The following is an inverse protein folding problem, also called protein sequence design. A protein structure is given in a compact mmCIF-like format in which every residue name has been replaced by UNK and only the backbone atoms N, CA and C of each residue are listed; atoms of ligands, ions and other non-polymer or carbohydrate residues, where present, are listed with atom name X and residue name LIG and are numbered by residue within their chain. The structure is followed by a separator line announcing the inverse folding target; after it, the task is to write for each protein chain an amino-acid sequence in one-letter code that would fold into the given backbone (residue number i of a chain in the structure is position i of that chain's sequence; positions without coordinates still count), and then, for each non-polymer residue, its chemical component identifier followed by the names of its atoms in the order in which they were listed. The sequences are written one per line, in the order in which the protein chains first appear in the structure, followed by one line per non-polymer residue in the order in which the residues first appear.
data_IF_552277849131
#
_entry.id   IF_552277849131
#
_cell.length_a   1.000
_cell.length_b   1.000
_cell.length_c   1.000
_cell.angle_alpha   90.00
_cell.angle_beta   90.00
_cell.angle_gamma   90.00
#
_symmetry.space_group_name_H-M   'P 1'
#
loop_
_entity.id
_entity.type
_entity.pdbx_description
1 polymer ?
#
# COMPACT_ATOMS: atom_id res chain seq x y z
N UNK A 1 -1.61 -3.16 61.52
CA UNK A 1 -3.27 -3.39 61.30
C UNK A 1 -2.93 -2.02 60.68
N UNK A 2 -2.59 -1.76 59.06
CA UNK A 2 -2.95 -0.73 57.96
C UNK A 2 -2.67 -1.43 56.56
N UNK A 3 -4.29 -2.43 55.98
CA UNK A 3 -3.88 -3.01 54.80
C UNK A 3 -3.84 -1.89 53.52
N UNK A 4 -3.23 -1.84 52.90
CA UNK A 4 -3.26 -1.29 51.37
C UNK A 4 -3.18 -1.77 50.69
N UNK A 5 -3.90 -1.49 49.55
CA UNK A 5 -4.88 -1.83 48.43
C UNK A 5 -3.80 -2.59 47.61
N UNK A 6 -3.49 -3.52 46.94
CA UNK A 6 -2.53 -4.09 45.88
C UNK A 6 -3.12 -4.17 44.65
N UNK A 7 -2.63 -2.80 43.39
CA UNK A 7 -3.10 -2.12 42.45
C UNK A 7 -2.67 -3.50 42.04
N UNK A 8 -3.27 -4.87 41.19
CA UNK A 8 -2.90 -5.49 40.28
C UNK A 8 -3.25 -5.33 39.05
N UNK A 9 -3.15 -4.66 38.04
CA UNK A 9 -3.42 -4.45 36.81
C UNK A 9 -2.88 -5.81 36.04
N UNK A 10 -4.02 -6.63 36.19
CA UNK A 10 -4.27 -7.72 35.27
C UNK A 10 -4.49 -6.92 33.48
N UNK A 11 -3.70 -7.06 33.26
CA UNK A 11 -3.44 -6.76 31.64
C UNK A 11 -3.06 -7.99 30.96
N UNK A 12 -4.61 -9.20 30.85
CA UNK A 12 -4.41 -10.35 30.59
C UNK A 12 -5.49 -9.92 29.24
N UNK A 13 -5.66 -10.09 27.75
CA UNK A 13 -4.90 -10.47 27.13
C UNK A 13 -5.20 -10.33 25.35
N UNK A 14 -4.95 -9.34 25.08
CA UNK A 14 -5.42 -9.92 23.57
C UNK A 14 -3.86 -10.78 22.72
N UNK A 15 -4.60 -11.83 23.02
CA UNK A 15 -4.56 -13.07 22.32
C UNK A 15 -3.46 -12.70 20.72
N UNK A 16 -2.35 -12.69 20.17
CA UNK A 16 -2.04 -12.61 18.91
C UNK A 16 -2.98 -13.53 17.97
N UNK A 17 -3.49 -12.86 17.07
CA UNK A 17 -4.61 -14.06 16.21
C UNK A 17 -3.00 -14.35 15.53
N UNK A 18 -3.18 -16.14 15.07
CA UNK A 18 -2.38 -16.71 15.26
C UNK A 18 -2.40 -16.99 13.53
N UNK A 19 -1.77 -15.75 12.54
CA UNK A 19 -2.03 -16.08 11.49
C UNK A 19 -2.29 -14.62 10.52
N UNK A 20 -2.27 -13.52 11.07
CA UNK A 20 -2.76 -12.51 10.78
C UNK A 20 -1.91 -11.54 11.18
N UNK A 21 -0.11 -11.70 10.49
CA UNK A 21 0.37 -10.12 10.52
C UNK A 21 -0.41 -8.87 10.08
N UNK A 22 -0.99 -8.74 9.48
CA UNK A 22 -1.67 -7.65 8.51
C UNK A 22 -2.67 -7.15 8.94
N UNK A 23 -3.40 -7.61 10.42
CA UNK A 23 -4.34 -6.98 11.31
C UNK A 23 -5.36 -6.33 10.56
N UNK A 24 -6.01 -6.10 9.69
CA UNK A 24 -6.92 -5.57 8.56
C UNK A 24 -8.13 -5.73 8.43
N UNK A 25 -8.04 -7.06 8.47
CA UNK A 25 -9.86 -7.79 8.55
C UNK A 25 -10.64 -7.36 9.19
N UNK A 26 -10.47 -5.67 9.97
CA UNK A 26 -11.70 -5.18 10.93
C UNK A 26 -12.39 -4.76 10.27
N UNK A 27 -14.28 -4.78 10.41
CA UNK A 27 -15.03 -4.62 9.27
C UNK A 27 -15.25 -2.54 10.37
N UNK A 28 -14.76 -2.58 11.10
CA UNK A 28 -14.32 -0.84 11.83
C UNK A 28 -13.71 -0.06 10.87
N UNK A 29 -12.54 -0.97 10.77
CA UNK A 29 -11.01 0.01 10.16
C UNK A 29 -11.46 -0.14 8.40
N UNK A 30 -12.41 -0.91 7.75
CA UNK A 30 -12.88 -0.62 6.84
C UNK A 30 -13.56 0.02 6.54
N UNK A 31 -14.52 0.34 6.98
CA UNK A 31 -15.85 1.41 7.70
C UNK A 31 -14.93 2.76 7.07
N UNK A 32 -14.13 3.32 8.25
CA UNK A 32 -12.90 4.21 8.08
C UNK A 32 -12.67 4.16 6.53
N UNK A 33 -11.72 3.30 6.25
CA UNK A 33 -11.19 3.07 4.75
C UNK A 33 -12.46 4.02 3.81
N UNK A 34 -13.46 3.17 3.81
CA UNK A 34 -14.75 3.56 3.36
C UNK A 34 -14.76 5.38 2.97
N UNK A 35 -14.81 5.88 4.11
CA UNK A 35 -15.27 7.38 4.54
C UNK A 35 -13.91 7.97 3.71
N UNK A 36 -12.55 7.43 3.62
CA UNK A 36 -11.69 8.84 3.09
C UNK A 36 -12.37 8.60 1.34
N UNK A 37 -12.76 7.80 0.67
CA UNK A 37 -13.35 8.51 -0.35
C UNK A 37 -14.50 9.62 -0.66
N UNK A 38 -14.73 9.87 0.53
CA UNK A 38 -15.53 11.02 0.39
C UNK A 38 -14.57 12.48 -0.27
N UNK A 39 -15.70 13.86 -0.99
CA UNK A 39 -15.21 14.37 -1.33
C UNK A 39 -13.95 14.84 -0.67
N UNK A 40 -13.03 15.61 -1.30
CA UNK A 40 -11.79 16.49 -0.63
C UNK A 40 -11.48 15.98 0.82
N UNK A 41 -11.88 14.52 0.76
CA UNK A 41 -10.68 14.05 1.90
C UNK A 41 -9.36 12.97 1.30
N UNK A 42 -8.86 13.12 2.27
CA UNK A 42 -7.12 11.88 1.39
C UNK A 42 -7.52 10.79 2.10
N UNK A 43 -7.29 9.72 1.04
CA UNK A 43 -7.36 8.28 0.68
C UNK A 43 -6.15 8.08 2.43
N UNK A 44 -6.29 6.94 3.19
CA UNK A 44 -6.12 6.52 4.63
C UNK A 44 -4.83 5.52 4.01
N UNK A 45 -4.08 5.03 4.65
CA UNK A 45 -3.22 3.79 4.53
C UNK A 45 -4.17 2.63 3.69
N UNK A 46 -4.93 2.26 4.96
CA UNK A 46 -5.88 0.94 4.35
C UNK A 46 -6.58 1.19 3.15
N UNK A 47 -7.37 2.19 3.14
CA UNK A 47 -8.09 2.86 1.46
C UNK A 47 -6.96 2.52 0.63
N UNK A 48 -5.74 3.03 0.50
CA UNK A 48 -4.60 2.89 -0.66
C UNK A 48 -4.36 1.48 -0.93
N UNK A 49 -4.03 0.86 0.41
CA UNK A 49 -3.60 -0.95 0.26
C UNK A 49 -4.22 -1.52 -0.14
N UNK A 50 -5.65 -1.65 0.23
CA UNK A 50 -6.63 -2.48 -0.14
C UNK A 50 -7.30 -2.48 -1.72
N UNK A 51 -7.27 -1.28 -1.91
CA UNK A 51 -7.56 -1.08 -3.39
C UNK A 51 -6.76 -1.47 -4.18
N UNK A 52 -5.27 -1.06 -3.90
CA UNK A 52 -4.24 -1.75 -4.81
C UNK A 52 -4.29 -3.56 -4.45
N UNK A 53 -4.29 -3.59 -3.55
CA UNK A 53 -4.26 -5.44 -3.42
C UNK A 53 -5.71 -6.10 -4.78
N UNK A 54 -6.93 -5.09 -4.45
CA UNK A 54 -8.27 -5.34 -5.60
C UNK A 54 -7.55 -5.62 -6.93
N UNK A 55 -6.41 -3.79 -7.44
CA UNK A 55 -6.21 -3.64 -8.63
C UNK A 55 -5.80 -5.23 -9.11
N UNK A 56 -4.55 -5.67 -7.91
CA UNK A 56 -3.82 -6.47 -8.57
C UNK A 56 -4.51 -7.99 -8.54
N UNK A 57 -5.37 -8.09 -7.65
CA UNK A 57 -5.53 -9.29 -7.92
C UNK A 57 -6.59 -9.65 -8.76
N UNK A 58 -7.36 -8.60 -9.20
CA UNK A 58 -8.29 -9.15 -10.69
C UNK A 58 -7.74 -8.97 -11.65
N UNK A 59 -6.67 -8.92 -11.58
CA UNK A 59 -6.12 -8.65 -13.39
C UNK A 59 -4.92 -10.29 -13.25
N UNK A 60 -4.95 -10.76 -11.86
CA UNK A 60 -4.50 -12.41 -11.97
C UNK A 60 -2.39 -11.79 -12.11
N UNK A 61 -1.99 -10.65 -11.82
CA UNK A 61 -0.67 -11.03 -12.28
C UNK A 61 0.55 -10.98 -11.02
N UNK A 62 1.08 -11.55 -11.33
CA UNK A 62 1.96 -11.85 -9.90
C UNK A 62 2.95 -11.13 -9.21
N UNK A 63 2.38 -9.96 -8.76
CA UNK A 63 2.47 -8.59 -7.99
C UNK A 63 2.50 -8.49 -6.62
N UNK A 64 3.19 -8.23 -5.93
CA UNK A 64 2.50 -8.38 -4.45
C UNK A 64 2.60 -6.94 -4.13
N UNK A 65 1.87 -6.49 -2.72
CA UNK A 65 1.36 -4.89 -2.62
C UNK A 65 2.21 -4.87 -0.98
N UNK A 66 2.70 -4.06 -0.69
CA UNK A 66 3.33 -4.18 0.25
C UNK A 66 2.44 -3.18 1.60
N UNK A 67 2.11 -3.04 2.61
CA UNK A 67 1.37 -2.58 3.35
C UNK A 67 2.22 -1.12 3.66
N UNK A 68 1.66 -0.56 3.40
CA UNK A 68 2.22 1.23 4.25
C UNK A 68 3.19 1.39 5.45
N UNK A 69 2.08 0.44 6.54
CA UNK A 69 2.92 0.44 7.33
C UNK A 69 3.93 -0.61 7.99
N UNK A 70 4.18 -1.85 6.91
CA UNK A 70 5.08 -2.43 6.62
C UNK A 70 6.22 -2.06 5.96
N UNK A 71 6.34 -0.88 5.17
CA UNK A 71 7.27 -0.03 4.67
C UNK A 71 7.87 0.69 5.60
N UNK A 72 6.63 1.64 6.22
CA UNK A 72 7.10 1.72 7.39
C UNK A 72 7.55 1.50 8.17
N UNK A 73 7.56 0.32 9.18
CA UNK A 73 8.53 -0.32 9.81
C UNK A 73 9.72 -0.66 9.74
N UNK A 74 9.78 -1.17 8.25
CA UNK A 74 11.39 -1.85 8.01
C UNK A 74 12.37 0.00 7.27
N UNK A 75 11.55 0.48 6.89
CA UNK A 75 12.61 2.15 6.90
C UNK A 75 13.33 2.68 8.08
N UNK A 76 13.15 2.33 9.16
CA UNK A 76 13.79 2.79 10.34
C UNK A 76 14.99 2.20 10.54
N UNK A 77 16.31 2.73 10.88
CA UNK A 77 17.62 2.05 11.17
C UNK A 77 17.72 1.04 12.08
N UNK A 78 16.73 0.74 13.28
CA UNK A 78 16.87 -0.02 14.21
C UNK A 78 15.99 -1.14 14.59
N UNK A 79 15.17 -1.59 13.74
CA UNK A 79 14.20 -2.44 13.81
C UNK A 79 15.28 -3.92 13.11
N UNK A 80 15.29 -4.56 14.70
CA UNK A 80 15.70 -5.83 14.42
C UNK A 80 14.67 -6.82 13.35
N UNK A 81 14.37 -8.24 12.64
CA UNK A 81 13.60 -8.57 12.03
C UNK A 81 13.39 -9.85 12.78
N UNK A 82 12.59 -10.32 13.37
CA UNK A 82 12.12 -11.31 14.34
C UNK A 82 12.06 -12.37 13.30
N UNK A 83 11.56 -13.61 13.29
CA UNK A 83 11.55 -15.09 12.63
C UNK A 83 10.43 -14.69 11.57
N UNK A 84 8.84 -14.48 12.46
CA UNK A 84 8.13 -14.17 11.56
C UNK A 84 8.03 -13.49 10.49
N UNK A 85 8.38 -12.47 10.92
CA UNK A 85 8.87 -11.14 9.89
C UNK A 85 10.17 -11.18 8.73
N UNK A 86 11.10 -12.12 9.10
CA UNK A 86 12.27 -12.96 8.30
C UNK A 86 11.13 -13.65 7.09
N UNK A 87 10.76 -14.35 7.79
CA UNK A 87 9.57 -15.37 6.97
C UNK A 87 8.62 -14.70 5.71
N UNK A 88 8.50 -13.38 6.23
CA UNK A 88 7.66 -12.44 5.17
C UNK A 88 8.21 -12.06 4.06
N UNK A 89 9.70 -11.38 4.46
CA UNK A 89 10.79 -10.82 3.53
C UNK A 89 11.26 -11.97 2.59
N UNK A 90 11.64 -13.08 3.27
CA UNK A 90 12.22 -14.11 2.57
C UNK A 90 10.94 -14.68 1.22
N UNK A 91 9.10 -14.29 1.67
CA UNK A 91 8.38 -14.55 0.53
C UNK A 91 8.06 -13.13 -0.41
N UNK A 92 8.56 -12.12 0.21
CA UNK A 92 8.52 -10.64 -1.02
C UNK A 92 9.63 -11.27 -1.99
N UNK A 93 11.06 -11.78 -1.32
CA UNK A 93 12.21 -11.80 -2.13
C UNK A 93 12.23 -12.46 -3.54
N UNK A 94 10.80 -13.72 -3.30
CA UNK A 94 10.56 -14.48 -4.53
C UNK A 94 10.11 -13.47 -5.34
N UNK A 95 9.41 -12.77 -4.94
CA UNK A 95 8.49 -12.00 -6.21
C UNK A 95 9.09 -11.47 -7.16
N UNK A 96 8.43 -11.09 -8.27
CA UNK A 96 9.01 -10.56 -9.88
C UNK A 96 8.58 -9.27 -9.49
N UNK A 97 7.99 -8.61 -9.37
CA UNK A 97 7.09 -7.32 -8.99
C UNK A 97 7.29 -6.68 -7.37
N UNK A 98 7.25 -5.69 -7.08
CA UNK A 98 6.71 -5.71 -5.90
C UNK A 98 6.15 -3.70 -6.10
N UNK A 99 4.44 -3.16 -5.52
CA UNK A 99 3.86 -2.40 -5.51
C UNK A 99 3.89 -1.92 -4.24
N UNK A 100 5.09 -0.74 -4.25
CA UNK A 100 4.97 -0.31 -2.45
C UNK A 100 4.40 1.39 -2.66
N UNK A 101 3.00 1.41 -2.32
CA UNK A 101 2.67 3.15 -1.53
C UNK A 101 3.32 3.15 -0.45
N UNK A 102 3.80 4.76 -0.69
CA UNK A 102 4.57 5.67 -0.21
C UNK A 102 3.84 7.21 -0.01
N UNK A 103 3.14 7.08 1.46
CA UNK A 103 2.90 8.35 2.15
C UNK A 103 4.36 9.43 2.60
N UNK A 104 4.59 10.44 2.04
CA UNK A 104 5.08 11.22 3.13
C UNK A 104 4.35 12.51 3.16
N UNK A 105 4.47 12.81 4.61
CA UNK A 105 3.85 14.59 4.79
C UNK A 105 2.56 14.60 4.03
N UNK A 106 1.39 13.99 4.42
CA UNK A 106 0.39 13.61 3.04
C UNK A 106 0.03 13.37 1.73
N UNK A 107 1.18 13.26 1.27
CA UNK A 107 1.53 12.94 -0.36
C UNK A 107 1.53 11.71 -0.53
N UNK A 108 0.99 10.93 -1.43
CA UNK A 108 1.10 9.89 -1.49
C UNK A 108 1.83 9.41 -2.88
N UNK A 109 2.53 8.60 -3.17
CA UNK A 109 3.81 8.22 -4.20
C UNK A 109 3.36 6.69 -4.45
N UNK A 110 3.99 6.04 -5.79
CA UNK A 110 3.24 4.68 -5.61
C UNK A 110 4.91 4.50 -6.28
N UNK A 111 5.80 3.62 -5.74
CA UNK A 111 6.70 2.80 -6.44
C UNK A 111 6.54 1.17 -6.98
N UNK A 112 7.13 0.86 -7.89
CA UNK A 112 6.98 -0.26 -8.59
C UNK A 112 8.92 -0.99 -8.71
N UNK A 113 8.63 -2.07 -7.89
CA UNK A 113 10.69 -2.77 -8.12
C UNK A 113 9.96 -3.87 -8.86
N UNK A 114 11.19 -3.97 -9.95
CA UNK A 114 11.32 -5.05 -10.80
C UNK A 114 12.29 -5.59 -9.94
N UNK A 115 12.63 -7.05 -9.53
CA UNK A 115 13.21 -7.81 -9.36
C UNK A 115 14.09 -8.17 -10.69
N UNK A 116 13.58 -8.80 -11.64
CA UNK A 116 14.57 -8.47 -13.00
C UNK A 116 14.99 -8.05 -13.45
N UNK A 117 14.62 -6.65 -13.56
CA UNK A 117 15.63 -5.42 -14.02
C UNK A 117 16.10 -5.11 -13.16
N UNK A 118 15.96 -5.23 -11.65
CA UNK A 118 17.22 -4.89 -10.85
C UNK A 118 16.57 -2.92 -10.77
N UNK A 119 15.26 -2.78 -10.73
CA UNK A 119 14.82 -1.53 -10.99
C UNK A 119 13.67 -0.59 -10.52
N UNK A 120 13.63 0.24 -9.83
CA UNK A 120 12.53 0.88 -9.16
C UNK A 120 11.95 2.09 -9.82
N UNK A 121 10.76 2.39 -10.33
CA UNK A 121 9.78 2.86 -11.18
C UNK A 121 8.77 3.88 -10.21
N UNK A 122 9.41 4.85 -10.26
CA UNK A 122 8.55 5.96 -9.42
C UNK A 122 7.58 6.71 -9.83
N UNK A 123 6.12 7.02 -9.85
CA UNK A 123 5.32 7.39 -10.19
C UNK A 123 4.42 8.75 -8.86
N UNK A 124 4.37 9.75 -9.78
CA UNK A 124 4.22 10.80 -8.64
C UNK A 124 3.17 11.95 -9.41
N UNK A 125 1.44 12.25 -8.99
CA UNK A 125 1.11 13.37 -9.67
C UNK A 125 1.46 14.71 -9.93
N UNK A 126 2.24 15.18 -8.67
CA UNK A 126 2.66 17.00 -8.33
C UNK A 126 4.18 16.78 -9.02
N UNK A 127 4.55 15.67 -9.37
CA UNK A 127 5.83 15.71 -10.05
C UNK A 127 7.07 16.94 -9.22
N UNK A 128 6.95 16.63 -7.95
CA UNK A 128 7.60 17.52 -6.86
C UNK A 128 9.30 16.64 -6.95
N UNK A 129 10.34 17.34 -6.82
CA UNK A 129 11.75 16.67 -6.52
C UNK A 129 12.32 16.41 -5.87
N UNK A 130 11.63 17.27 -4.32
CA UNK A 130 12.37 17.36 -2.92
C UNK A 130 11.94 15.76 -2.54
N UNK A 131 10.70 15.29 -2.57
CA UNK A 131 9.68 14.29 -2.35
C UNK A 131 10.42 12.81 -2.60
N UNK A 132 10.60 12.76 -3.95
CA UNK A 132 11.27 11.17 -4.80
C UNK A 132 12.43 11.30 -3.73
N UNK A 133 13.41 12.06 -3.48
CA UNK A 133 14.36 11.48 -2.87
C UNK A 133 14.17 11.01 -1.45
N UNK A 134 13.40 11.71 -0.29
CA UNK A 134 12.90 11.05 0.81
C UNK A 134 12.73 9.80 0.72
N UNK A 135 11.20 9.42 -0.58
CA UNK A 135 10.66 8.35 -0.03
C UNK A 135 11.52 7.45 -1.33
N UNK A 136 12.49 7.39 -2.10
CA UNK A 136 13.50 6.30 -2.54
C UNK A 136 14.39 6.09 -1.78
N UNK A 137 14.66 6.97 -0.57
CA UNK A 137 15.63 6.28 0.18
C UNK A 137 14.65 5.12 1.35
N UNK A 138 13.59 5.69 1.49
CA UNK A 138 12.58 4.86 2.58
C UNK A 138 12.87 3.63 1.89
N UNK A 139 12.19 3.78 0.55
CA UNK A 139 11.97 2.59 -0.16
C UNK A 139 13.36 1.78 -0.26
N UNK A 140 14.51 2.21 -0.30
CA UNK A 140 15.66 1.69 -0.71
C UNK A 140 16.29 1.24 0.85
N UNK A 141 16.20 1.93 2.15
CA UNK A 141 16.07 0.99 3.33
C UNK A 141 15.08 -0.76 3.27
N UNK A 142 13.75 -0.11 3.14
CA UNK A 142 12.71 -1.56 3.49
C UNK A 142 13.42 -2.81 1.92
N UNK A 143 13.96 -1.96 0.85
CA UNK A 143 14.34 -3.07 -0.20
C UNK A 143 15.89 -3.74 0.61
N UNK A 144 16.72 -3.14 1.03
CA UNK A 144 17.73 -3.75 1.78
C UNK A 144 17.34 -4.62 2.90
N UNK A 145 16.15 -4.81 3.58
CA UNK A 145 16.15 -5.71 4.51
C UNK A 145 15.06 -6.45 3.34
N UNK A 146 14.59 -6.55 2.44
CA UNK A 146 13.98 -8.05 1.27
C UNK A 146 15.51 -8.35 0.74
N UNK A 147 16.19 -7.64 0.15
CA UNK A 147 17.19 -8.39 -0.72
C UNK A 147 18.43 -8.18 -0.11
N UNK A 148 18.85 -7.51 0.76
CA UNK A 148 20.73 -6.85 0.90
C UNK A 148 20.93 -6.25 0.55
N UNK A 149 21.98 -5.65 0.48
CA UNK A 149 22.47 -4.02 -0.05
C UNK A 149 22.82 -4.19 -1.05
N UNK A 150 22.87 -4.83 -2.17
CA UNK A 150 22.77 -4.97 -3.84
C UNK A 150 21.64 -4.50 -4.29
N UNK A 151 20.80 -4.44 -3.90
CA UNK A 151 19.49 -3.78 -4.01
C UNK A 151 19.61 -2.16 -4.31
N UNK A 152 20.08 -1.79 -3.48
CA UNK A 152 20.33 -0.57 -3.16
C UNK A 152 20.91 0.55 -4.97
N UNK A 153 22.09 -0.15 -4.70
CA UNK A 153 22.53 0.30 -6.11
C UNK A 153 21.75 0.15 -7.53
N UNK A 154 21.21 -0.24 -7.37
CA UNK A 154 19.66 -0.74 -8.44
C UNK A 154 18.84 0.10 -8.53
N UNK A 155 18.60 0.75 -7.16
CA UNK A 155 17.14 1.86 -6.76
C UNK A 155 17.77 3.31 -6.41
N UNK A 156 19.27 3.26 -6.87
CA UNK A 156 19.75 4.93 -6.23
C UNK A 156 19.35 6.00 -6.97
N UNK A 157 18.48 5.62 -8.24
CA UNK A 157 17.37 6.62 -9.09
C UNK A 157 16.55 5.63 -9.48
N UNK A 158 15.21 5.83 -8.66
CA UNK A 158 14.19 5.31 -9.21
C UNK A 158 13.66 6.19 -10.47
N UNK A 159 13.22 5.61 -10.74
CA UNK A 159 13.05 5.80 -13.30
C UNK A 159 11.83 6.73 -12.90
N UNK A 160 11.61 8.15 -13.10
CA UNK A 160 10.23 8.37 -13.52
C UNK A 160 9.55 8.32 -14.23
N UNK A 161 8.42 7.36 -14.00
CA UNK A 161 7.34 7.33 -15.20
C UNK A 161 6.49 8.03 -15.21
N UNK A 162 5.64 8.24 -16.63
CA UNK A 162 4.90 9.03 -17.36
C UNK A 162 3.80 8.98 -16.23
N UNK A 163 2.41 9.46 -15.32
CA UNK A 163 1.61 9.50 -14.06
C UNK A 163 0.60 10.65 -14.87
N UNK A 164 -0.61 10.35 -14.45
CA UNK A 164 -1.38 11.25 -14.28
C UNK A 164 -1.37 12.09 -13.71
N UNK A 165 -1.44 13.38 -14.10
CA UNK A 165 -1.37 15.01 -13.24
C UNK A 165 -2.37 14.91 -12.21
N UNK A 166 -2.31 15.44 -11.21
CA UNK A 166 -3.46 15.96 -10.80
C UNK A 166 -3.33 17.84 -10.32
N UNK A 167 -4.49 17.69 -9.91
CA UNK A 167 -4.72 19.64 -9.81
C UNK A 167 -4.23 20.11 -8.55
N UNK A 168 -4.82 21.25 -7.95
CA UNK A 168 -4.34 21.57 -6.88
C UNK A 168 -5.29 20.78 -5.86
N UNK A 169 -5.93 20.06 -5.87
CA UNK A 169 -6.75 19.03 -5.01
C UNK A 169 -5.70 17.90 -4.37
N UNK A 170 -6.34 17.51 -3.03
CA UNK A 170 -5.62 16.59 -2.49
C UNK A 170 -5.63 15.05 -2.88
N UNK A 171 -5.47 14.49 -4.29
CA UNK A 171 -6.02 13.69 -4.82
C UNK A 171 -4.49 12.51 -5.07
N UNK A 172 -3.82 12.99 -4.66
CA UNK A 172 -2.57 12.12 -5.06
C UNK A 172 -2.69 10.34 -4.24
N UNK A 173 -3.49 10.31 -3.77
CA UNK A 173 -4.17 8.99 -3.31
C UNK A 173 -4.63 7.95 -4.20
N UNK A 174 -5.70 8.97 -5.23
CA UNK A 174 -6.53 8.42 -5.93
C UNK A 174 -5.33 8.12 -7.64
N UNK A 175 -4.42 9.36 -7.60
CA UNK A 175 -3.38 8.70 -8.68
C UNK A 175 -2.88 7.81 -8.41
N UNK A 176 -2.56 7.41 -7.26
CA UNK A 176 -1.77 6.13 -6.84
C UNK A 176 -2.29 5.06 -7.55
N UNK A 177 -3.93 4.83 -7.17
CA UNK A 177 -4.94 3.81 -7.51
C UNK A 177 -4.85 4.03 -8.69
N UNK A 178 -5.26 5.21 -9.73
CA UNK A 178 -5.43 4.90 -10.88
C UNK A 178 -4.01 4.68 -11.86
N UNK A 179 -2.52 5.13 -11.57
CA UNK A 179 -1.70 4.83 -11.55
C UNK A 179 -1.02 3.32 -11.99
N UNK A 180 -1.62 2.46 -10.66
CA UNK A 180 -1.51 1.12 -10.53
C UNK A 180 -2.45 0.55 -11.59
N UNK A 181 -3.54 1.09 -11.91
CA UNK A 181 -4.80 0.42 -12.45
C UNK A 181 -3.99 -0.20 -13.97
N UNK A 182 -3.85 2.03 -14.63
CA UNK A 182 -3.04 1.79 -15.91
C UNK A 182 -1.82 1.01 -16.04
N UNK A 183 -1.00 1.05 -14.98
CA UNK A 183 -0.05 0.41 -15.44
C UNK A 183 -0.13 -1.23 -15.78
N UNK A 184 -1.11 -2.03 -14.96
CA UNK A 184 -1.72 -3.59 -14.94
C UNK A 184 -2.76 -3.61 -16.35
N UNK A 185 -3.17 -2.32 -16.63
CA UNK A 185 -4.12 -2.51 -18.00
C UNK A 185 -3.15 -3.01 -19.22
N UNK A 186 -2.09 -1.92 -19.44
CA UNK A 186 -0.96 -2.10 -20.21
C UNK A 186 -0.09 -3.05 -19.81
N UNK A 187 -0.12 -3.87 -18.74
CA UNK A 187 0.76 -5.30 -18.69
C UNK A 187 -0.33 -6.32 -19.32
N UNK A 188 -1.87 -5.87 -19.26
CA UNK A 188 -2.90 -7.43 -20.04
C UNK A 188 -3.01 -7.20 -21.02
N UNK A 189 -3.54 -6.08 -21.37
CA UNK A 189 -4.43 -5.14 -22.68
C UNK A 189 -2.66 -5.91 -23.82
N UNK A 190 -1.48 -5.80 -23.77
CA UNK A 190 -1.41 -6.70 -25.08
C UNK A 190 -1.04 -8.07 -24.95
N UNK A 191 -2.31 -8.55 -23.94
CA UNK A 191 -2.55 -9.92 -24.59
C UNK A 191 -4.20 -10.03 -25.15
N UNK A 192 -5.03 -8.80 -24.53
CA UNK A 192 -6.23 -8.95 -24.67
C UNK A 192 -7.37 -7.84 -25.52
N UNK A 193 -6.24 -6.34 -26.06
CA UNK A 193 -7.24 -5.43 -27.63
C UNK A 193 -8.39 -4.96 -27.31
N UNK A 194 -8.93 -5.05 -26.13
CA UNK A 194 -10.13 -4.31 -24.72
C UNK A 194 -9.33 -2.30 -24.79
N UNK A 195 -9.95 -1.23 -24.89
CA UNK A 195 -9.75 -0.30 -24.38
C UNK A 195 -10.66 0.06 -23.27
N UNK A 196 -10.12 -0.35 -22.00
CA UNK A 196 -11.09 -0.04 -20.76
C UNK A 196 -10.61 1.79 -20.36
N UNK A 197 -11.56 2.26 -20.38
CA UNK A 197 -11.28 3.91 -20.41
C UNK A 197 -11.67 3.98 -19.05
N UNK A 198 -10.31 4.80 -18.27
CA UNK A 198 -10.80 5.08 -16.80
C UNK A 198 -10.80 6.53 -16.32
N UNK A 199 -11.97 6.58 -15.47
CA UNK A 199 -11.99 8.13 -15.13
C UNK A 199 -11.04 9.20 -14.65
N UNK A 200 -10.54 10.08 -14.86
CA UNK A 200 -9.74 11.32 -14.90
C UNK A 200 -9.74 12.21 -13.63
N UNK A 201 -10.56 12.88 -13.69
CA UNK A 201 -11.81 13.42 -12.88
C UNK A 201 -12.04 13.12 -11.55
N UNK A 202 -11.46 13.76 -10.31
CA UNK A 202 -10.97 13.45 -9.11
C UNK A 202 -12.56 12.92 -8.56
N UNK A 203 -13.48 13.36 -8.69
CA UNK A 203 -15.09 12.96 -8.53
C UNK A 203 -15.29 11.32 -9.17
N UNK A 204 -14.87 11.29 -9.97
CA UNK A 204 -15.59 10.09 -10.50
C UNK A 204 -14.54 8.97 -10.45
N UNK A 205 -12.58 9.24 -10.31
CA UNK A 205 -12.30 8.48 -9.49
C UNK A 205 -12.45 8.01 -7.98
N UNK A 206 -13.15 8.56 -7.36
CA UNK A 206 -13.40 8.58 -6.12
C UNK A 206 -14.62 7.78 -5.75
N UNK A 207 -15.99 7.76 -6.67
CA UNK A 207 -16.64 6.63 -7.16
C UNK A 207 -16.02 5.58 -7.80
N UNK A 208 -15.47 5.67 -8.99
CA UNK A 208 -14.94 4.45 -9.50
C UNK A 208 -14.23 3.16 -7.96
N UNK A 209 -13.30 4.32 -7.53
CA UNK A 209 -12.67 3.27 -6.42
C UNK A 209 -13.20 3.16 -5.22
N UNK A 210 -13.79 3.40 -4.85
CA UNK A 210 -15.08 3.44 -3.48
C UNK A 210 -16.08 2.03 -4.17
N UNK A 211 -16.15 1.73 -5.01
CA UNK A 211 -17.23 0.81 -5.55
C UNK A 211 -16.17 -0.70 -5.67
N UNK A 212 -15.24 -0.39 -6.30
CA UNK A 212 -14.37 -1.57 -6.08
C UNK A 212 -13.85 -1.55 -4.77
N UNK A 213 -13.65 -0.81 -4.12
CA UNK A 213 -13.67 -1.24 -2.63
C UNK A 213 -14.35 -1.61 -1.29
N UNK A 214 -15.82 -1.33 -1.76
CA UNK A 214 -17.00 -1.92 -1.18
C UNK A 214 -17.32 -3.45 -1.97
N UNK A 215 -16.98 -3.74 -2.98
CA UNK A 215 -16.46 -5.45 -3.52
C UNK A 215 -15.57 -6.08 -3.02
N UNK A 216 -15.16 -5.62 -2.12
CA UNK A 216 -14.02 -6.49 -1.65
C UNK A 216 -14.01 -6.87 -0.42
N UNK A 217 -15.36 -6.95 0.46
CA UNK A 217 -15.35 -7.70 1.52
C UNK A 217 -16.85 -7.42 2.09
N UNK A 218 -17.89 -7.41 0.85
CA UNK A 218 -19.40 -7.58 1.43
C UNK A 218 -20.31 -9.30 1.25
N UNK A 219 -19.13 -10.05 1.49
CA UNK A 219 -19.56 -11.08 1.84
C UNK A 219 -20.27 -11.23 3.00
N UNK A 220 -20.63 -9.71 4.04
CA UNK A 220 -20.90 -9.70 5.37
C UNK A 220 -22.49 -9.33 5.40
N UNK A 221 -22.95 -11.07 5.98
CA UNK A 221 -23.96 -10.35 5.98
C UNK A 221 -24.72 -9.42 7.65
N UNK A 222 -25.74 -8.28 7.24
CA UNK A 222 -26.29 -7.97 7.98
C UNK A 222 -26.43 -7.94 9.32
N UNK A 223 -26.89 -9.23 9.33
CA UNK A 223 -27.24 -9.98 10.76
C UNK A 223 -25.45 -9.99 11.50
N UNK A 224 -23.75 -10.02 10.62
CA UNK A 224 -23.06 -10.26 11.62
C UNK A 224 -22.41 -9.11 12.28
N UNK A 225 -23.68 -7.74 12.17
CA UNK A 225 -23.47 -6.48 12.52
C UNK A 225 -24.38 -5.64 13.86
N UNK A 226 -24.86 -6.98 14.77
CA UNK A 226 -25.43 -6.78 15.77
C UNK A 226 -24.82 -7.88 17.06
#
# INVERSE_FOLDING_TARGET
MEDGPGNSRDTRGSEDCPGCLWAQDCPVAQLASLASFDPDTLLDDGAVFRSLQCIVAHKGLPIEVVDPSVLQLYSQPRTGVGPRRQEALDDLRKRKFIMMPVCLKRHWVLFVYSRRKQRLYYFDSLKKPGFKRMATNRVNRFLDCVYGHNAQRAAESAKWMKSSLQGEKPDCGLHVLLNAEKLLLLATRAAAGQEQILPEEPIDMRRYFRRRFENLGLDVSPEDLH
#
